data_IF_956639680166
#
_entry.id   IF_956639680166
#
_cell.length_a   1.000
_cell.length_b   1.000
_cell.length_c   1.000
_cell.angle_alpha   90.00
_cell.angle_beta   90.00
_cell.angle_gamma   90.00
#
_symmetry.space_group_name_H-M   'P 1'
#
loop_
_entity.id
_entity.type
_entity.pdbx_description
1 polymer ?
#
# COMPACT_ATOMS: atom_id res chain seq x y z
N UNK A 1 40.89 -13.08 2.89
CA UNK A 1 39.55 -12.04 2.59
C UNK A 1 38.80 -12.93 2.16
N UNK A 2 37.21 -12.94 3.24
CA UNK A 2 36.28 -13.31 2.67
C UNK A 2 35.61 -12.63 2.20
N UNK A 3 35.20 -12.74 1.28
CA UNK A 3 33.90 -11.98 0.09
C UNK A 3 33.30 -12.80 0.61
N UNK A 4 31.94 -11.66 1.41
CA UNK A 4 30.46 -12.69 2.07
C UNK A 4 29.70 -11.82 0.11
N UNK A 5 29.11 -12.76 -0.03
CA UNK A 5 28.32 -12.96 -1.43
C UNK A 5 26.90 -12.15 -0.59
N UNK A 6 26.74 -10.84 -0.79
CA UNK A 6 25.07 -10.21 -0.50
C UNK A 6 24.10 -11.16 -1.31
N UNK A 7 23.63 -12.19 -1.20
CA UNK A 7 22.53 -12.67 -1.71
C UNK A 7 21.22 -11.95 -1.69
N UNK A 8 21.02 -10.59 -2.50
CA UNK A 8 19.67 -10.23 -2.59
C UNK A 8 18.80 -10.47 -2.56
N UNK A 9 17.44 -10.42 -2.23
CA UNK A 9 16.12 -10.79 -2.48
C UNK A 9 15.63 -11.00 -3.59
N UNK A 10 16.30 -12.09 -4.56
CA UNK A 10 15.49 -12.70 -5.69
C UNK A 10 14.29 -13.14 -5.79
N UNK A 11 13.28 -12.52 -6.06
CA UNK A 11 12.33 -13.19 -5.87
C UNK A 11 12.00 -14.15 -7.32
N UNK A 12 11.09 -15.36 -6.88
CA UNK A 12 10.87 -16.38 -8.01
C UNK A 12 10.51 -15.66 -9.33
N UNK A 13 11.27 -15.88 -10.66
CA UNK A 13 10.30 -15.49 -11.70
C UNK A 13 9.49 -16.75 -12.26
N UNK A 14 8.33 -16.29 -11.98
CA UNK A 14 7.02 -17.73 -12.45
C UNK A 14 6.64 -16.67 -14.10
N UNK A 15 7.32 -17.33 -15.01
CA UNK A 15 6.37 -17.59 -16.36
C UNK A 15 5.56 -18.00 -16.33
N UNK A 16 4.33 -16.56 -15.94
CA UNK A 16 2.50 -16.71 -16.31
C UNK A 16 2.44 -16.95 -18.41
N UNK A 17 2.88 -17.94 -19.14
CA UNK A 17 2.14 -17.69 -19.98
C UNK A 17 1.12 -17.10 -20.65
N UNK A 18 0.75 -15.69 -20.43
CA UNK A 18 -0.34 -15.43 -20.82
C UNK A 18 -1.07 -14.80 -22.18
N UNK A 19 -1.45 -15.73 -23.10
CA UNK A 19 -2.04 -15.52 -23.77
C UNK A 19 -3.70 -15.53 -23.32
N UNK A 20 -4.21 -14.23 -23.13
CA UNK A 20 -5.18 -13.46 -22.95
C UNK A 20 -5.63 -12.53 -23.54
N UNK A 21 -6.79 -12.60 -24.63
CA UNK A 21 -6.81 -11.61 -25.31
C UNK A 21 -7.27 -10.09 -24.45
N UNK A 22 -6.68 -8.69 -24.65
CA UNK A 22 -6.93 -7.79 -24.46
C UNK A 22 -8.43 -7.12 -24.35
N UNK A 23 -9.53 -7.58 -24.02
CA UNK A 23 -10.53 -7.00 -23.43
C UNK A 23 -9.66 -5.98 -22.05
N UNK A 24 -10.58 -4.65 -22.38
CA UNK A 24 -10.23 -4.00 -20.87
C UNK A 24 -10.44 -4.16 -19.87
N UNK A 25 -10.17 -5.36 -19.32
CA UNK A 25 -10.73 -6.14 -18.16
C UNK A 25 -10.33 -5.49 -16.84
N UNK A 26 -11.44 -4.64 -16.32
CA UNK A 26 -11.65 -4.25 -15.38
C UNK A 26 -11.68 -4.95 -14.10
N UNK A 27 -11.17 -5.03 -13.03
CA UNK A 27 -10.73 -5.74 -11.98
C UNK A 27 -12.40 -6.47 -11.41
N UNK A 28 -12.62 -7.31 -11.25
CA UNK A 28 -14.14 -8.16 -10.56
C UNK A 28 -13.70 -7.98 -9.04
N UNK A 29 -14.99 -7.36 -8.93
CA UNK A 29 -15.02 -7.74 -6.94
C UNK A 29 -15.03 -9.12 -6.35
N UNK A 30 -14.88 -9.31 -4.86
CA UNK A 30 -14.87 -10.42 -4.64
C UNK A 30 -16.41 -10.92 -4.26
N UNK A 31 -17.17 -10.18 -4.78
CA UNK A 31 -18.68 -10.38 -4.97
C UNK A 31 -19.48 -9.63 -6.32
N UNK A 32 -19.68 -10.65 -6.64
CA UNK A 32 -20.38 -9.83 -8.52
C UNK A 32 -21.33 -8.77 -7.85
N UNK A 33 -22.05 -8.86 -7.20
CA UNK A 33 -23.09 -7.83 -7.10
C UNK A 33 -21.94 -6.08 -6.40
N UNK A 34 -20.78 -6.28 -6.00
CA UNK A 34 -19.79 -5.35 -5.46
C UNK A 34 -19.27 -4.78 -6.68
N UNK A 35 -19.46 -5.70 -8.47
CA UNK A 35 -18.08 -5.07 -9.42
C UNK A 35 -18.91 -3.69 -10.14
N UNK A 36 -19.63 -3.83 -10.39
CA UNK A 36 -20.66 -2.41 -10.57
C UNK A 36 -20.36 -1.04 -9.63
N UNK A 37 -20.07 -1.02 -7.97
CA UNK A 37 -19.45 0.04 -7.73
C UNK A 37 -18.18 -0.23 -7.55
N UNK A 38 -17.63 -0.69 -7.66
CA UNK A 38 -15.88 -0.76 -7.81
C UNK A 38 -15.73 -0.65 -8.88
N UNK A 39 -16.10 -0.92 -10.30
CA UNK A 39 -15.69 0.13 -11.38
C UNK A 39 -16.07 1.63 -11.44
N UNK A 40 -16.69 2.17 -11.09
CA UNK A 40 -17.40 3.41 -10.53
C UNK A 40 -16.51 4.48 -9.82
N UNK A 41 -15.68 3.21 -8.46
CA UNK A 41 -15.14 3.73 -7.68
C UNK A 41 -13.85 4.02 -8.46
N UNK A 42 -13.28 2.62 -8.70
CA UNK A 42 -11.77 2.67 -9.24
C UNK A 42 -11.71 3.88 -10.25
N UNK A 43 -12.49 4.66 -11.02
CA UNK A 43 -12.55 5.41 -12.49
C UNK A 43 -12.44 6.94 -11.62
N UNK A 44 -13.01 7.08 -10.37
CA UNK A 44 -13.27 7.75 -9.76
C UNK A 44 -11.32 8.43 -9.49
N UNK A 45 -11.10 7.32 -8.10
CA UNK A 45 -9.86 6.93 -7.44
C UNK A 45 -9.08 7.40 -8.38
N UNK A 46 -8.70 6.40 -9.78
CA UNK A 46 -7.93 6.61 -10.88
C UNK A 46 -8.12 8.02 -11.14
N UNK A 47 -8.70 8.87 -11.60
CA UNK A 47 -8.76 10.37 -12.12
C UNK A 47 -7.70 10.93 -11.06
N UNK A 48 -8.79 10.82 -9.77
CA UNK A 48 -7.96 11.87 -8.66
C UNK A 48 -6.65 11.29 -8.47
N UNK A 49 -6.04 10.16 -8.13
CA UNK A 49 -4.68 9.40 -8.45
C UNK A 49 -3.45 10.56 -9.13
N UNK A 50 -4.07 10.30 -10.32
CA UNK A 50 -3.19 10.65 -11.52
C UNK A 50 -2.81 12.18 -10.77
N UNK A 51 -3.86 13.19 -10.32
CA UNK A 51 -3.34 14.48 -10.37
C UNK A 51 -2.64 14.40 -8.92
N UNK A 52 -2.11 13.39 -7.99
CA UNK A 52 -2.04 13.13 -6.57
C UNK A 52 -0.49 13.12 -6.88
N UNK A 53 -0.01 12.52 -7.87
CA UNK A 53 1.48 11.99 -7.26
C UNK A 53 2.40 12.59 -7.78
N UNK A 54 2.67 13.31 -8.54
CA UNK A 54 3.20 14.58 -9.34
C UNK A 54 3.65 15.85 -7.79
N UNK A 55 2.62 16.64 -7.52
CA UNK A 55 2.33 17.35 -7.15
C UNK A 55 2.61 16.95 -4.81
N UNK A 56 2.53 15.81 -4.55
CA UNK A 56 3.06 15.32 -3.74
C UNK A 56 4.73 14.98 -3.26
N UNK A 57 4.77 14.66 -4.53
CA UNK A 57 6.28 14.57 -4.68
C UNK A 57 7.33 15.93 -4.25
N UNK A 58 6.46 17.09 -4.99
CA UNK A 58 6.88 18.23 -4.56
C UNK A 58 6.94 18.65 -3.29
N UNK A 59 5.74 18.83 -2.82
CA UNK A 59 5.52 18.59 -1.29
C UNK A 59 6.18 18.24 -0.48
N UNK A 60 6.94 17.41 -0.75
CA UNK A 60 7.69 16.56 0.24
C UNK A 60 8.53 17.19 0.64
N UNK A 61 8.85 18.43 0.37
CA UNK A 61 10.27 19.18 1.04
C UNK A 61 10.27 19.66 2.39
N UNK A 62 8.79 19.73 2.74
CA UNK A 62 9.07 19.58 4.69
C UNK A 62 7.74 18.99 4.83
N UNK A 63 7.73 18.80 6.09
CA UNK A 63 6.68 18.17 6.76
C UNK A 63 5.21 18.90 6.50
N UNK A 64 5.42 20.56 7.24
CA UNK A 64 4.57 20.77 6.94
C UNK A 64 3.63 21.17 5.66
N UNK A 65 4.46 21.43 4.38
CA UNK A 65 3.83 21.58 2.87
C UNK A 65 3.03 20.39 2.51
N UNK A 66 3.81 19.15 3.27
CA UNK A 66 3.26 17.98 2.86
C UNK A 66 2.02 17.48 3.92
N UNK A 67 1.68 17.61 4.84
CA UNK A 67 0.74 17.84 5.82
C UNK A 67 -0.05 18.36 5.08
N UNK A 68 -0.26 19.81 5.07
CA UNK A 68 -1.39 20.60 4.26
C UNK A 68 -1.58 20.34 2.70
N UNK A 69 -1.04 19.86 1.51
CA UNK A 69 -1.25 18.95 0.89
C UNK A 69 -2.11 17.71 0.35
N UNK A 70 -1.23 16.80 1.77
CA UNK A 70 -2.20 15.71 2.00
C UNK A 70 -3.74 15.84 2.79
N UNK A 71 -3.77 16.91 3.53
CA UNK A 71 -5.14 16.97 3.86
C UNK A 71 -6.11 17.55 2.69
N UNK A 72 -5.72 18.94 1.83
CA UNK A 72 -6.68 19.37 1.12
C UNK A 72 -6.66 18.21 -0.08
N UNK A 73 -6.35 17.72 -0.11
CA UNK A 73 -6.05 16.43 -1.46
C UNK A 73 -7.42 15.19 -0.55
N UNK A 74 -7.26 14.90 0.65
CA UNK A 74 -7.98 14.15 1.14
C UNK A 74 -9.37 14.30 0.98
N UNK A 75 -9.60 15.92 1.52
CA UNK A 75 -10.95 17.11 1.21
C UNK A 75 -11.75 16.98 0.00
N UNK A 76 -10.56 16.82 -1.32
CA UNK A 76 -10.93 16.82 -2.58
C UNK A 76 -11.60 15.66 -3.19
N UNK A 77 -10.69 14.63 -1.90
CA UNK A 77 -11.33 13.07 -2.69
C UNK A 77 -13.06 12.71 -1.64
N UNK A 78 -12.72 13.18 -1.00
CA UNK A 78 -14.11 12.85 0.30
C UNK A 78 -15.11 13.78 -0.42
N UNK A 79 -15.12 14.42 -1.00
CA UNK A 79 -16.03 15.47 -1.92
C UNK A 79 -16.48 15.06 -3.30
N UNK A 80 -15.48 14.05 -4.14
CA UNK A 80 -15.52 13.84 -5.27
C UNK A 80 -15.80 12.45 -5.40
N UNK A 81 -14.77 11.62 -4.53
CA UNK A 81 -15.17 9.83 -4.20
C UNK A 81 -15.86 9.53 -3.26
N UNK A 82 -15.69 10.09 -2.02
CA UNK A 82 -16.39 9.34 -0.87
C UNK A 82 -17.30 8.99 -0.70
N UNK A 83 -18.51 9.65 -1.23
CA UNK A 83 -19.78 8.72 -1.43
C UNK A 83 -19.82 7.55 -2.20
N UNK A 84 -19.38 7.28 -3.21
CA UNK A 84 -19.13 5.88 -4.18
C UNK A 84 -18.19 4.86 -3.45
N UNK A 85 -16.82 5.48 -2.72
CA UNK A 85 -16.19 4.61 -2.30
C UNK A 85 -17.24 4.14 -0.34
N UNK A 86 -17.88 4.91 -0.08
CA UNK A 86 -18.19 3.98 0.89
C UNK A 86 -19.56 3.49 0.70
N UNK A 87 -20.38 3.47 -0.50
CA UNK A 87 -21.19 2.32 -0.97
C UNK A 87 -20.67 1.13 -1.77
N UNK A 88 -19.49 1.38 -1.77
CA UNK A 88 -18.45 -0.06 -2.57
C UNK A 88 -18.23 -0.60 -1.30
N UNK A 89 -17.40 0.46 -0.15
CA UNK A 89 -16.64 -0.54 1.18
C UNK A 89 -17.59 -1.33 1.47
N UNK A 90 -18.88 -0.76 1.91
CA UNK A 90 -20.03 -1.63 2.65
C UNK A 90 -20.25 -2.80 2.08
N UNK A 91 -20.60 -2.60 0.84
CA UNK A 91 -20.87 -3.64 0.15
C UNK A 91 -19.67 -4.85 0.29
N UNK A 92 -18.43 -4.80 0.19
CA UNK A 92 -17.53 -5.56 0.17
C UNK A 92 -17.33 -5.97 1.61
N UNK A 93 -17.28 -5.17 2.53
CA UNK A 93 -17.15 -5.46 3.80
C UNK A 93 -18.22 -6.25 4.37
N UNK A 94 -19.68 -6.49 3.84
CA UNK A 94 -20.19 -7.70 4.11
C UNK A 94 -20.37 -8.98 3.29
N UNK A 95 -19.90 -8.69 1.98
CA UNK A 95 -19.29 -9.89 1.41
C UNK A 95 -18.06 -10.49 2.62
N UNK A 96 -16.84 -9.51 2.52
CA UNK A 96 -15.78 -10.47 3.32
C UNK A 96 -16.46 -10.97 4.65
N UNK A 97 -17.25 -10.13 5.71
CA UNK A 97 -17.98 -10.87 6.62
C UNK A 97 -18.93 -12.29 6.21
N UNK A 98 -19.26 -12.32 5.35
CA UNK A 98 -20.46 -13.21 4.94
C UNK A 98 -19.21 -14.30 4.10
N UNK A 99 -17.83 -14.34 3.90
CA UNK A 99 -16.96 -15.45 3.63
C UNK A 99 -15.93 -15.76 4.58
N UNK A 100 -16.56 -14.96 5.62
CA UNK A 100 -15.30 -15.52 7.15
C UNK A 100 -13.78 -15.12 7.08
N UNK A 101 -13.72 -14.26 6.11
CA UNK A 101 -12.33 -13.24 6.13
C UNK A 101 -11.91 -12.31 6.81
N UNK A 102 -12.69 -11.87 7.69
CA UNK A 102 -12.54 -11.18 8.58
C UNK A 102 -11.09 -11.26 9.51
N UNK A 103 -10.97 -12.60 10.15
CA UNK A 103 -9.96 -12.56 10.60
C UNK A 103 -8.45 -12.84 10.78
N UNK A 104 -8.73 -13.20 9.24
CA UNK A 104 -7.33 -13.25 8.45
C UNK A 104 -6.63 -12.05 7.96
N UNK A 105 -7.69 -11.41 7.43
CA UNK A 105 -7.78 -9.68 6.83
C UNK A 105 -6.91 -8.69 7.82
N UNK A 106 -7.53 -8.89 9.24
CA UNK A 106 -7.35 -8.34 10.45
C UNK A 106 -5.40 -8.63 10.82
N UNK A 107 -5.38 -10.20 10.96
CA UNK A 107 -4.05 -10.27 10.94
C UNK A 107 -3.16 -9.56 9.97
N UNK A 108 -3.26 -9.91 8.73
CA UNK A 108 -2.65 -9.11 7.99
C UNK A 108 -2.21 -7.74 7.72
N UNK A 109 -3.52 -7.08 8.10
CA UNK A 109 -3.05 -5.55 8.58
C UNK A 109 -2.59 -5.16 9.82
N UNK A 110 -2.69 -6.32 10.69
CA UNK A 110 -1.69 -5.81 11.56
C UNK A 110 0.25 -6.17 11.61
N UNK A 111 0.05 -7.08 10.71
CA UNK A 111 1.29 -7.43 10.78
C UNK A 111 1.81 -6.88 9.79
N UNK A 112 1.40 -6.04 8.83
CA UNK A 112 2.08 -5.50 7.62
C UNK A 112 2.86 -4.14 8.62
N UNK A 113 1.64 -3.60 9.66
CA UNK A 113 2.30 -1.94 10.13
C UNK A 113 3.49 -2.70 11.14
N UNK A 114 3.44 -3.81 11.49
CA UNK A 114 4.18 -4.15 13.21
C UNK A 114 5.33 -4.61 12.68
N UNK A 115 5.39 -5.59 11.19
CA UNK A 115 6.89 -5.95 10.91
C UNK A 115 7.64 -5.42 9.74
N UNK A 116 7.14 -4.59 9.22
CA UNK A 116 7.60 -3.25 8.41
C UNK A 116 8.72 -2.15 9.31
N UNK A 117 7.88 -1.55 10.08
CA UNK A 117 8.64 -1.00 11.35
C UNK A 117 9.73 -2.09 12.09
N UNK A 118 9.17 -3.09 12.50
CA UNK A 118 10.35 -3.61 13.44
C UNK A 118 11.00 -4.15 12.14
N UNK A 119 11.04 -4.58 10.88
CA UNK A 119 12.47 -4.93 10.12
C UNK A 119 13.32 -3.29 9.80
N UNK A 120 12.35 -2.32 9.85
CA UNK A 120 13.21 -1.07 9.43
C UNK A 120 13.91 -0.66 10.63
N UNK A 121 13.59 -0.71 11.92
CA UNK A 121 14.45 -0.81 13.35
C UNK A 121 15.51 -1.40 13.64
N UNK A 122 15.06 -3.17 12.96
CA UNK A 122 16.54 -3.89 13.14
C UNK A 122 17.35 -3.63 12.04
N UNK A 123 17.05 -3.09 10.67
CA UNK A 123 18.19 -2.48 10.29
C UNK A 123 19.40 -1.33 10.33
N UNK A 124 17.70 -0.85 10.97
CA UNK A 124 18.58 0.64 11.70
C UNK A 124 19.56 0.68 12.73
N UNK A 125 19.43 -0.88 13.79
CA UNK A 125 19.97 -1.07 14.64
C UNK A 125 21.11 -1.85 14.28
N UNK A 126 21.32 -2.46 13.00
CA UNK A 126 22.61 -3.51 12.93
C UNK A 126 23.46 -2.44 11.87
N UNK A 127 22.56 -1.55 11.32
CA UNK A 127 23.47 -0.26 10.77
C UNK A 127 24.24 0.22 11.77
N UNK A 128 23.84 0.88 12.45
CA UNK A 128 24.44 1.36 13.54
C UNK A 128 25.66 1.04 14.77
N UNK A 129 25.31 -0.54 15.02
CA UNK A 129 26.31 -1.26 15.49
C UNK A 129 27.24 -1.53 14.50
N UNK A 130 27.26 -1.52 13.01
CA UNK A 130 28.29 -2.09 12.02
C UNK A 130 29.00 -0.77 11.91
N UNK A 131 28.76 0.46 12.37
CA UNK A 131 29.29 2.00 11.74
C UNK A 131 30.70 2.00 12.43
N UNK A 132 31.46 2.01 11.62
CA UNK A 132 33.02 2.43 12.20
C UNK A 132 33.28 3.88 12.99
N UNK A 133 33.50 3.73 14.39
CA UNK A 133 33.96 4.42 14.87
C UNK A 133 32.50 4.74 16.07
N UNK A 134 31.46 3.71 15.94
CA UNK A 134 30.75 4.04 17.18
C UNK A 134 30.87 3.49 18.72
N UNK A 135 31.22 4.39 19.40
CA UNK A 135 31.39 3.56 21.14
C UNK A 135 30.68 3.05 21.78
N UNK A 136 31.17 1.67 21.53
CA UNK A 136 30.71 0.34 22.13
C UNK A 136 30.45 1.04 23.91
N UNK A 137 28.89 1.81 24.12
CA UNK A 137 28.36 1.76 25.50
C UNK A 137 28.52 0.49 26.10
N UNK A 138 29.31 0.39 26.74
CA UNK A 138 29.80 -0.45 28.04
C UNK A 138 28.69 -0.49 29.27
N UNK A 139 28.55 -1.70 29.68
CA UNK A 139 26.91 -1.45 30.40
C UNK A 139 27.36 -0.76 31.67
#
# INVERSE_FOLDING_TARGET
MMVVQSQACEAPKVAYSLSLALSPAMAHSIEDSCTPLKVGYDSCFNSWFENYLEPAVSASTSPESRAKYSKEKAEEYERKCGKIWASYRDCVQKAVKEKGLNDLLDQARKETLSRSLQRCHNLHETYVANRPGYPIRSA
#
